data_IF_517649811211
#
_entry.id   IF_517649811211
#
_cell.length_a   1.000
_cell.length_b   1.000
_cell.length_c   1.000
_cell.angle_alpha   90.00
_cell.angle_beta   90.00
_cell.angle_gamma   90.00
#
_symmetry.space_group_name_H-M   'P 1'
#
loop_
_entity.id
_entity.type
_entity.pdbx_description
1 polymer ?
#
# COMPACT_ATOMS: atom_id res chain seq x y z
N UNK A 1 -21.10 11.08 -6.33
CA UNK A 1 -20.96 10.38 -5.64
C UNK A 1 -19.81 9.16 -6.32
N UNK A 2 -18.76 9.49 -5.74
CA UNK A 2 -17.69 8.51 -6.06
C UNK A 2 -18.09 6.85 -5.54
N UNK A 3 -17.98 6.34 -6.81
CA UNK A 3 -17.87 4.81 -6.43
C UNK A 3 -16.50 4.44 -5.41
N UNK A 4 -16.64 3.51 -4.16
CA UNK A 4 -15.05 2.94 -3.83
C UNK A 4 -15.38 1.58 -4.34
N UNK A 5 -14.49 0.63 -4.56
CA UNK A 5 -13.80 -0.59 -4.00
C UNK A 5 -13.26 -1.15 -3.28
N UNK A 6 -13.71 -1.71 -2.43
CA UNK A 6 -13.21 -2.59 -1.25
C UNK A 6 -12.77 -3.71 -1.67
N UNK A 7 -11.25 -4.15 -1.70
CA UNK A 7 -10.94 -5.33 -1.71
C UNK A 7 -10.34 -5.74 -0.35
N UNK A 8 -10.95 -7.17 -0.29
CA UNK A 8 -10.73 -8.09 1.05
C UNK A 8 -10.57 -9.33 0.66
N UNK A 9 -10.26 -9.99 1.56
CA UNK A 9 -9.08 -11.58 1.50
C UNK A 9 -10.25 -12.33 1.60
N UNK A 10 -11.36 -12.12 2.72
CA UNK A 10 -12.48 -12.28 3.03
C UNK A 10 -13.67 -11.84 2.59
N UNK A 11 -14.74 -11.82 2.36
CA UNK A 11 -16.35 -11.71 2.43
C UNK A 11 -16.53 -10.91 3.65
N UNK A 12 -16.56 -11.84 4.57
CA UNK A 12 -16.61 -11.04 5.82
C UNK A 12 -16.08 -9.61 6.32
N UNK A 13 -14.97 -9.27 6.38
CA UNK A 13 -14.17 -8.07 6.19
C UNK A 13 -14.71 -7.47 5.65
N UNK A 14 -15.18 -7.89 3.87
CA UNK A 14 -15.74 -6.44 3.32
C UNK A 14 -17.22 -6.15 4.34
N UNK A 15 -18.06 -7.33 4.85
CA UNK A 15 -19.07 -6.91 4.92
C UNK A 15 -19.06 -6.17 6.46
N UNK A 16 -18.32 -6.89 7.34
CA UNK A 16 -17.86 -6.03 8.38
C UNK A 16 -17.33 -4.46 8.04
N UNK A 17 -16.82 -4.15 7.34
CA UNK A 17 -16.24 -2.51 6.31
C UNK A 17 -17.58 -1.92 6.32
N UNK A 18 -18.69 -2.64 5.31
CA UNK A 18 -20.03 -1.84 5.11
C UNK A 18 -20.69 -1.91 6.53
N UNK A 19 -21.15 -2.62 7.63
CA UNK A 19 -21.64 -2.77 8.41
C UNK A 19 -20.74 -1.11 9.70
N UNK A 20 -19.57 -1.41 9.52
CA UNK A 20 -19.35 -0.58 10.30
C UNK A 20 -19.33 0.88 9.85
N UNK A 21 -20.24 1.56 9.12
CA UNK A 21 -21.03 2.62 8.58
C UNK A 21 -19.20 3.57 7.95
N UNK A 22 -19.94 4.92 7.78
CA UNK A 22 -19.02 5.97 6.96
C UNK A 22 -17.56 5.82 7.77
N UNK A 23 -16.52 5.83 7.31
CA UNK A 23 -15.01 6.11 7.49
C UNK A 23 -14.98 7.08 8.20
N UNK A 24 -15.64 7.93 8.80
CA UNK A 24 -15.52 8.91 9.87
C UNK A 24 -16.13 8.37 10.94
N UNK A 25 -16.10 7.13 11.33
CA UNK A 25 -15.77 6.30 12.86
C UNK A 25 -14.66 5.90 13.04
N UNK A 26 -13.68 5.77 12.22
CA UNK A 26 -12.04 5.45 12.39
C UNK A 26 -11.34 6.16 12.99
N UNK A 27 -10.35 6.73 13.88
CA UNK A 27 -9.59 7.96 14.13
C UNK A 27 -8.39 7.31 13.07
N UNK A 28 -7.93 5.73 12.71
CA UNK A 28 -6.62 6.03 11.93
C UNK A 28 -6.80 6.78 10.32
N UNK A 29 -8.18 6.20 9.94
CA UNK A 29 -9.38 6.47 8.80
C UNK A 29 -9.37 7.78 8.62
N UNK A 30 -9.54 8.54 9.69
CA UNK A 30 -9.41 9.88 9.30
C UNK A 30 -8.29 10.74 9.69
N UNK A 31 -6.96 10.33 10.45
CA UNK A 31 -5.90 10.48 10.24
C UNK A 31 -5.01 10.52 8.75
N UNK A 32 -5.45 9.24 8.08
CA UNK A 32 -4.75 9.01 7.23
C UNK A 32 -5.16 9.95 5.97
N UNK A 33 -6.84 10.20 6.06
CA UNK A 33 -7.22 11.31 5.27
C UNK A 33 -7.18 12.45 5.26
N UNK A 34 -6.18 13.14 6.28
CA UNK A 34 -5.72 14.51 6.09
C UNK A 34 -4.50 14.33 5.44
N UNK A 35 -3.63 12.83 5.20
CA UNK A 35 -2.62 12.56 4.84
C UNK A 35 -1.94 12.09 3.74
N UNK A 36 -3.00 11.41 3.07
CA UNK A 36 -3.40 10.41 1.77
C UNK A 36 -4.40 11.63 0.87
N UNK A 37 -4.32 12.16 -0.28
CA UNK A 37 -5.41 12.06 -1.48
C UNK A 37 -6.34 10.98 -1.61
N UNK A 38 -7.86 11.49 -0.73
CA UNK A 38 -8.68 10.60 -0.65
C UNK A 38 -9.11 10.39 -2.34
N UNK A 39 -8.98 11.43 -3.39
CA UNK A 39 -9.15 11.16 -4.83
C UNK A 39 -8.59 10.55 -5.94
N UNK A 40 -7.24 9.60 -5.29
CA UNK A 40 -6.82 8.57 -5.65
C UNK A 40 -7.20 7.82 -6.28
N UNK A 41 -6.94 7.01 -7.49
CA UNK A 41 -7.41 5.84 -8.24
C UNK A 41 -7.58 4.18 -7.08
N UNK A 42 -6.37 4.68 -6.37
CA UNK A 42 -6.67 3.31 -5.31
C UNK A 42 -6.00 3.64 -3.74
N UNK A 43 -6.71 3.38 -3.06
CA UNK A 43 -6.39 3.62 -1.57
C UNK A 43 -6.57 2.14 -0.71
N UNK A 44 -5.38 1.96 0.36
CA UNK A 44 -4.95 0.70 0.76
C UNK A 44 -4.89 1.62 2.17
N UNK A 45 -5.69 0.69 3.28
CA UNK A 45 -5.35 0.82 4.80
C UNK A 45 -5.27 -0.18 5.68
N UNK A 46 -4.37 0.09 6.88
CA UNK A 46 -4.35 -0.95 7.59
C UNK A 46 -4.01 -0.89 8.58
N UNK A 47 -4.71 -1.15 9.87
CA UNK A 47 -4.45 -0.74 11.11
C UNK A 47 -3.37 -1.98 11.63
N UNK A 48 -2.53 -1.79 13.03
CA UNK A 48 -1.92 -2.75 12.94
C UNK A 48 -2.90 -3.02 14.92
N UNK A 49 -3.53 -3.36 14.57
CA UNK A 49 -4.28 -4.09 16.02
C UNK A 49 -3.66 -5.90 15.78
N UNK A 50 -3.43 -6.03 16.32
CA UNK A 50 -2.55 -7.62 16.78
C UNK A 50 -1.82 -7.94 16.12
N UNK A 51 -0.61 -7.39 15.15
CA UNK A 51 -0.03 -7.49 14.75
C UNK A 51 -0.05 -8.20 13.07
N UNK A 52 -1.33 -7.47 13.04
CA UNK A 52 -2.00 -7.38 11.17
C UNK A 52 -0.83 -7.52 10.39
N UNK A 53 0.61 -6.69 10.55
CA UNK A 53 1.53 -6.08 9.75
C UNK A 53 2.04 -7.37 9.32
N UNK A 54 2.58 -7.82 10.60
CA UNK A 54 3.23 -8.98 10.28
C UNK A 54 2.80 -10.00 9.69
N UNK A 55 1.75 -10.69 10.13
CA UNK A 55 0.79 -11.71 9.01
C UNK A 55 0.88 -11.59 7.85
N UNK A 56 0.30 -10.20 7.28
CA UNK A 56 -0.10 -9.55 5.92
C UNK A 56 1.39 -9.60 4.97
N UNK A 57 2.74 -9.25 5.49
CA UNK A 57 3.38 -9.10 5.34
C UNK A 57 4.72 -10.90 4.97
N UNK A 58 4.02 -11.19 6.20
CA UNK A 58 5.25 -12.82 5.82
C UNK A 58 5.21 -13.84 4.93
N UNK A 59 4.13 -13.66 3.91
CA UNK A 59 3.80 -13.99 2.89
C UNK A 59 4.56 -13.80 1.81
N UNK A 60 4.98 -12.87 1.85
CA UNK A 60 5.09 -11.53 0.68
C UNK A 60 7.28 -12.10 0.68
N UNK A 61 7.22 -11.47 2.66
CA UNK A 61 8.81 -12.26 2.69
C UNK A 61 9.21 -13.19 2.99
N UNK A 62 8.51 -14.73 2.66
CA UNK A 62 9.03 -16.00 2.34
C UNK A 62 8.75 -15.90 0.97
N UNK A 63 8.26 -15.50 -0.07
CA UNK A 63 8.20 -15.38 -1.42
C UNK A 63 9.69 -14.30 -1.69
N UNK A 64 9.86 -13.30 -0.95
CA UNK A 64 10.96 -12.89 -1.45
C UNK A 64 12.12 -12.93 -0.54
N UNK A 65 12.61 -14.16 -0.20
CA UNK A 65 13.76 -14.13 0.95
C UNK A 65 14.35 -13.23 1.65
N UNK A 66 13.57 -12.76 2.38
CA UNK A 66 14.06 -11.43 2.90
C UNK A 66 12.97 -10.57 3.85
N UNK A 67 12.87 -10.17 5.47
CA UNK A 67 12.14 -9.19 5.95
C UNK A 67 12.17 -7.75 5.25
N UNK A 68 10.56 -7.14 5.28
CA UNK A 68 10.23 -6.17 4.73
C UNK A 68 10.30 -5.15 5.35
N UNK A 69 9.63 -5.13 6.67
CA UNK A 69 9.64 -4.12 7.59
C UNK A 69 10.23 -4.99 9.53
N UNK A 70 11.17 -4.43 9.64
CA UNK A 70 11.92 -5.01 10.96
C UNK A 70 10.97 -4.57 11.83
N UNK A 71 10.50 -3.04 11.66
CA UNK A 71 9.60 -2.30 12.69
C UNK A 71 8.27 -2.28 12.78
N UNK A 72 7.72 -3.43 11.89
CA UNK A 72 6.44 -3.54 12.29
C UNK A 72 5.85 -3.68 13.62
N UNK A 73 6.20 -4.09 14.44
CA UNK A 73 5.40 -3.65 15.93
C UNK A 73 5.43 -2.60 16.42
N UNK A 74 6.20 -1.56 15.93
CA UNK A 74 6.35 0.04 16.26
C UNK A 74 5.33 0.54 15.75
N UNK A 75 4.74 0.47 14.38
CA UNK A 75 3.44 1.02 13.79
C UNK A 75 2.30 1.05 14.39
N UNK A 76 1.92 1.79 13.83
CA UNK A 76 0.20 2.28 14.36
C UNK A 76 -0.81 1.49 13.45
N UNK A 77 -0.51 2.40 12.15
CA UNK A 77 -1.21 1.90 11.01
C UNK A 77 -0.21 2.26 9.72
N UNK A 78 -0.51 1.64 8.71
CA UNK A 78 -0.22 1.84 7.01
C UNK A 78 -0.99 2.05 6.51
N UNK A 79 -0.92 3.24 5.45
CA UNK A 79 -1.55 3.29 4.26
C UNK A 79 -1.24 3.74 2.96
N UNK A 80 -2.00 3.29 1.63
CA UNK A 80 -1.03 3.75 0.70
C UNK A 80 -2.46 4.23 -0.52
N UNK A 81 -1.84 5.61 -1.18
CA UNK A 81 -2.53 6.13 -1.95
C UNK A 81 -2.28 5.98 -3.23
N UNK A 82 -2.79 5.73 -4.44
CA UNK A 82 -2.18 5.52 -6.15
C UNK A 82 -2.92 6.00 -6.92
N UNK A 83 -2.11 7.10 -8.15
CA UNK A 83 -2.71 6.76 -9.39
C UNK A 83 -2.50 6.52 -10.59
N UNK A 84 -3.23 5.97 -11.30
CA UNK A 84 -2.90 5.44 -12.68
C UNK A 84 -2.61 6.77 -13.44
N UNK A 85 -1.23 7.47 -13.74
CA UNK A 85 -1.77 8.56 -14.87
C UNK A 85 -1.36 8.47 -15.92
N UNK A 86 -1.20 7.19 -16.81
CA UNK A 86 -1.59 6.28 -18.18
C UNK A 86 -1.25 4.79 -17.85
N UNK A 87 -1.73 4.28 -19.08
CA UNK A 87 -1.27 2.93 -19.52
C UNK A 87 0.12 2.30 -18.85
N UNK A 88 1.05 3.14 -19.06
CA UNK A 88 2.35 3.01 -18.70
C UNK A 88 3.01 3.53 -17.14
N UNK A 89 2.58 4.32 -16.79
CA UNK A 89 2.80 5.00 -15.28
C UNK A 89 1.48 4.66 -13.95
N UNK A 90 2.27 4.62 -13.00
CA UNK A 90 1.86 4.20 -11.43
C UNK A 90 2.48 5.59 -10.98
N UNK A 91 2.02 6.36 -10.15
CA UNK A 91 2.38 7.54 -9.23
C UNK A 91 1.53 7.06 -7.54
N UNK A 92 2.47 6.69 -6.47
CA UNK A 92 1.86 6.69 -5.19
C UNK A 92 2.97 7.20 -4.20
N UNK A 93 1.97 6.93 -2.67
CA UNK A 93 2.39 7.23 -1.87
C UNK A 93 2.18 6.18 -0.70
N UNK A 94 3.11 5.57 0.30
CA UNK A 94 2.60 4.89 1.07
C UNK A 94 3.28 5.47 2.49
N UNK A 95 2.11 5.18 3.36
CA UNK A 95 2.59 6.44 4.61
C UNK A 95 2.54 5.01 5.79
N UNK A 96 3.68 5.16 6.82
CA UNK A 96 3.56 4.39 7.87
C UNK A 96 3.81 5.55 9.21
N UNK A 97 2.80 5.16 9.98
CA UNK A 97 2.30 5.63 11.29
C UNK A 97 3.13 5.53 12.42
N UNK A 98 3.89 5.88 12.79
CA UNK A 98 4.48 4.92 14.26
C UNK A 98 3.90 5.40 15.36
N UNK A 99 3.77 4.66 16.28
CA UNK A 99 2.80 4.45 17.48
C UNK A 99 4.24 5.88 18.52
N UNK A 100 3.96 5.54 19.69
CA UNK A 100 4.02 6.80 20.59
C UNK A 100 5.62 6.60 21.05
N UNK A 101 5.76 5.30 20.91
CA UNK A 101 7.49 4.73 21.18
C UNK A 101 8.49 4.16 20.33
N UNK A 102 7.79 4.48 18.78
CA UNK A 102 8.38 4.46 17.39
C UNK A 102 9.57 5.05 17.22
N UNK A 103 10.86 4.48 16.72
CA UNK A 103 11.82 4.98 16.67
C UNK A 103 11.47 5.37 15.23
N UNK A 104 11.26 6.90 14.64
CA UNK A 104 11.11 7.15 13.30
C UNK A 104 12.62 6.64 12.52
N UNK A 105 13.65 6.58 13.16
CA UNK A 105 14.77 6.30 12.05
C UNK A 105 14.45 4.95 11.82
N UNK A 106 13.89 4.23 12.65
CA UNK A 106 14.28 2.23 12.24
C UNK A 106 12.89 2.57 11.07
N UNK A 107 11.85 3.08 11.24
CA UNK A 107 10.75 2.84 10.42
C UNK A 107 10.86 3.60 8.81
N UNK A 108 11.77 5.04 9.25
CA UNK A 108 12.36 5.38 8.22
C UNK A 108 13.36 4.38 7.26
N UNK A 109 14.43 3.81 7.74
CA UNK A 109 15.30 3.03 7.44
C UNK A 109 14.64 1.81 6.70
N UNK A 110 13.21 1.04 7.32
CA UNK A 110 12.57 0.32 6.75
C UNK A 110 12.12 0.34 5.85
N UNK A 111 11.35 1.54 5.23
CA UNK A 111 10.59 2.46 4.27
C UNK A 111 11.41 2.48 3.01
N UNK A 112 12.82 3.00 3.72
CA UNK A 112 14.16 2.74 2.14
C UNK A 112 14.37 1.82 1.89
N UNK A 113 14.46 0.43 3.00
CA UNK A 113 14.74 -0.89 2.36
C UNK A 113 13.84 -1.07 1.87
N UNK A 114 12.51 -1.19 1.90
CA UNK A 114 11.02 -1.58 1.14
C UNK A 114 11.10 -1.07 -0.19
N UNK A 115 11.47 0.07 -0.75
CA UNK A 115 12.07 0.87 -1.61
C UNK A 115 12.93 0.45 -2.72
N UNK A 116 13.79 0.09 -2.10
CA UNK A 116 14.71 -0.62 -2.87
C UNK A 116 14.75 -2.26 -2.99
N UNK A 117 13.93 -2.84 -2.00
CA UNK A 117 13.21 -4.11 -2.25
C UNK A 117 12.91 -4.50 -3.11
N UNK A 118 11.39 -3.40 -3.55
CA UNK A 118 10.60 -3.24 -4.28
C UNK A 118 11.41 -2.79 -5.72
N UNK A 119 12.21 -1.91 -6.23
CA UNK A 119 13.27 -1.47 -7.14
C UNK A 119 13.62 -2.46 -7.85
N UNK A 120 14.59 -3.13 -7.02
CA UNK A 120 15.29 -4.42 -7.33
C UNK A 120 13.85 -5.83 -8.09
N UNK A 121 13.21 -5.68 -7.37
CA UNK A 121 12.05 -6.88 -8.11
C UNK A 121 11.49 -6.78 -9.37
N UNK A 122 10.91 -4.91 -9.16
CA UNK A 122 10.58 -4.41 -10.91
C UNK A 122 11.23 -4.24 -11.80
N UNK A 123 12.90 -3.63 -11.39
CA UNK A 123 13.81 -4.06 -12.26
C UNK A 123 13.84 -5.31 -13.10
N UNK A 124 13.87 -6.80 -12.17
CA UNK A 124 13.88 -8.06 -12.68
C UNK A 124 12.59 -8.28 -14.08
N UNK A 125 11.83 -7.56 -13.44
CA UNK A 125 10.01 -7.45 -14.60
C UNK A 125 10.64 -6.66 -15.74
N UNK A 126 11.31 -5.68 -15.85
CA UNK A 126 11.60 -4.50 -16.80
C UNK A 126 10.26 -3.05 -16.53
N UNK A 127 10.26 -3.27 -14.85
CA UNK A 127 9.47 -2.15 -15.01
C UNK A 127 10.61 -1.38 -13.74
N UNK A 128 10.51 0.22 -14.31
CA UNK A 128 11.06 1.06 -13.79
C UNK A 128 10.38 1.59 -12.65
N UNK A 129 11.43 1.19 -11.20
CA UNK A 129 10.82 2.08 -9.72
C UNK A 129 11.52 3.00 -9.46
N UNK A 130 10.84 3.75 -9.52
CA UNK A 130 11.35 5.12 -8.01
C UNK A 130 11.48 5.44 -7.30
N UNK A 131 11.61 5.85 -5.72
CA UNK A 131 10.99 5.83 -4.62
C UNK A 131 12.06 6.95 -3.50
N UNK A 132 10.87 7.94 -3.21
CA UNK A 132 12.41 8.73 -1.88
C UNK A 132 11.14 8.62 -0.65
N UNK A 133 12.04 9.14 0.62
CA UNK A 133 11.34 8.49 1.98
C UNK A 133 11.28 10.11 2.68
N UNK A 134 10.74 10.17 3.41
CA UNK A 134 10.53 11.44 3.66
C UNK A 134 10.06 11.65 5.17
N UNK A 135 10.01 11.93 6.15
CA UNK A 135 9.67 11.59 7.65
C UNK A 135 9.02 13.37 7.87
N UNK A 136 7.78 13.23 8.66
CA UNK A 136 7.42 14.48 9.18
C UNK A 136 6.37 14.17 10.45
N UNK A 137 6.76 14.24 11.68
CA UNK A 137 6.16 13.96 12.59
C UNK A 137 6.47 12.73 12.97
N UNK A 138 5.53 11.82 13.31
CA UNK A 138 5.29 10.54 13.65
C UNK A 138 5.17 9.30 12.33
N UNK A 139 4.51 10.58 10.96
CA UNK A 139 4.16 9.49 9.95
C UNK A 139 5.82 9.70 8.71
N UNK A 140 6.06 8.45 8.74
CA UNK A 140 7.00 7.98 7.41
C UNK A 140 6.36 8.13 6.18
N UNK A 141 6.81 8.92 5.32
CA UNK A 141 5.80 8.74 3.99
C UNK A 141 7.05 7.90 2.62
N UNK A 142 6.80 6.96 2.16
CA UNK A 142 7.71 6.68 0.91
C UNK A 142 6.74 7.09 -0.46
N UNK A 143 7.28 8.01 -1.00
CA UNK A 143 6.84 8.58 -2.61
C UNK A 143 7.52 7.44 -3.18
N UNK A 144 6.53 6.89 -4.52
CA UNK A 144 6.67 6.31 -5.44
C UNK A 144 6.32 6.22 -7.06
N UNK A 145 7.25 5.97 -7.84
CA UNK A 145 6.79 6.15 -9.14
C UNK A 145 6.95 4.53 -9.81
N UNK A 146 6.22 4.24 -10.63
CA UNK A 146 6.34 2.60 -11.46
C UNK A 146 6.16 3.32 -13.41
N UNK A 147 7.19 2.76 -14.04
CA UNK A 147 6.82 3.34 -15.51
C UNK A 147 7.43 2.04 -16.55
N UNK A 148 6.71 1.92 -17.41
CA UNK A 148 6.96 0.64 -18.21
C UNK A 148 6.32 -0.60 -17.96
N UNK A 149 4.97 0.05 -17.29
CA UNK A 149 3.77 -1.22 -16.63
C UNK A 149 3.05 -1.74 -18.19
N UNK A 150 3.06 -1.25 -19.48
CA UNK A 150 2.26 -1.90 -20.41
C UNK A 150 2.39 -3.40 -20.55
N UNK A 151 3.78 -4.04 -20.49
CA UNK A 151 3.80 -5.39 -20.44
C UNK A 151 3.16 -6.25 -19.48
N UNK A 152 3.65 -5.99 -18.15
CA UNK A 152 2.23 -6.54 -17.17
C UNK A 152 0.93 -6.26 -17.68
N UNK A 153 0.43 -5.24 -18.10
CA UNK A 153 -0.89 -4.90 -18.48
C UNK A 153 -1.53 -6.49 -19.15
N UNK A 154 -0.46 -6.54 -20.60
CA UNK A 154 -1.27 -7.51 -21.56
C UNK A 154 -0.76 -8.75 -20.93
N UNK A 155 0.27 -9.05 -19.78
CA UNK A 155 0.27 -10.62 -19.02
C UNK A 155 -0.94 -10.76 -18.52
N UNK A 156 -1.41 -9.63 -17.81
CA UNK A 156 -2.58 -10.05 -16.88
C UNK A 156 -4.06 -10.27 -17.73
N UNK A 157 -3.81 -9.18 -18.76
CA UNK A 157 -5.14 -10.22 -19.19
C UNK A 157 -4.81 -11.14 -20.17
N UNK A 158 -3.77 -11.35 -20.50
CA UNK A 158 -3.62 -13.37 -21.27
C UNK A 158 -4.05 -14.44 -20.51
N UNK A 159 -3.81 -13.73 -18.90
CA UNK A 159 -3.66 -14.83 -17.79
C UNK A 159 -5.51 -14.93 -17.56
N UNK A 160 -6.45 -13.73 -18.06
CA UNK A 160 -7.63 -13.76 -17.47
C UNK A 160 -7.65 -13.28 -16.38
N UNK A 161 -6.77 -12.78 -15.34
CA UNK A 161 -6.96 -12.00 -13.96
C UNK A 161 -7.57 -10.57 -14.11
N UNK A 162 -8.10 -9.59 -15.57
CA UNK A 162 -8.16 -8.66 -16.02
C UNK A 162 -9.45 -8.68 -16.68
N UNK A 163 -10.29 -10.00 -16.59
CA UNK A 163 -11.03 -10.78 -17.80
C UNK A 163 -12.82 -10.05 -17.33
N UNK A 164 -12.42 -9.49 -15.58
CA UNK A 164 -13.38 -9.29 -15.05
C UNK A 164 -14.24 -7.83 -15.21
N UNK A 165 -13.41 -7.38 -16.01
CA UNK A 165 -13.26 -5.66 -16.33
C UNK A 165 -14.21 -5.33 -17.08
N UNK A 166 -15.01 -6.47 -18.26
CA UNK A 166 -15.33 -5.95 -19.01
C UNK A 166 -16.78 -5.68 -18.96
N UNK A 167 -17.44 -4.12 -19.08
CA UNK A 167 -18.84 -3.54 -18.52
C UNK A 167 -19.41 -4.44 -19.76
N UNK A 168 -20.76 -5.10 -19.10
CA UNK A 168 -21.67 -5.70 -19.64
C UNK A 168 -22.99 -4.27 -20.11
#
# INVERSE_FOLDING_TARGET
VGSAVLLGADRSVIEDALAAGPMAANQGLQAMGSNLDLASNGLLFADNDDTLFADFLAPLERKWGMSLLLSADQLEWMGSAFDVIDSNTIEGTILFEGGSRASMADIRDDAEFLGEAFRRKFMAEQIAYESQVSVNGSTVELAFQMSGLEPLWLRLFEQGVLSIIQPQ
#
